data_IF_485005247186
#
_entry.id   IF_485005247186
#
_cell.length_a   1.000
_cell.length_b   1.000
_cell.length_c   1.000
_cell.angle_alpha   90.00
_cell.angle_beta   90.00
_cell.angle_gamma   90.00
#
_symmetry.space_group_name_H-M   'P 1'
#
loop_
_entity.id
_entity.type
_entity.pdbx_description
1 polymer ?
#
# COMPACT_ATOMS: atom_id res chain seq x y z
N UNK A 1 4.19 -2.07 -17.16
CA UNK A 1 5.12 -1.19 -15.97
C UNK A 1 6.57 -2.16 -15.97
N UNK A 2 7.57 -0.92 -15.86
CA UNK A 2 8.78 -1.07 -16.14
C UNK A 2 9.53 -1.19 -14.47
N UNK A 3 10.57 -1.70 -14.29
CA UNK A 3 11.77 -1.75 -12.88
C UNK A 3 11.54 -0.11 -11.99
N UNK A 4 11.45 0.62 -13.10
CA UNK A 4 11.70 2.43 -12.50
C UNK A 4 10.37 2.42 -11.90
N UNK A 5 9.33 2.37 -12.73
CA UNK A 5 7.71 2.39 -12.54
C UNK A 5 7.45 1.72 -11.07
N UNK A 6 7.41 0.67 -10.72
CA UNK A 6 7.87 -0.29 -9.73
C UNK A 6 8.38 0.05 -8.74
N UNK A 7 9.41 0.65 -8.32
CA UNK A 7 9.80 0.93 -7.68
C UNK A 7 9.20 2.49 -7.39
N UNK A 8 9.00 3.08 -8.18
CA UNK A 8 8.26 4.15 -7.58
C UNK A 8 6.62 3.97 -6.81
N UNK A 9 6.31 2.82 -7.52
CA UNK A 9 5.26 2.52 -6.82
C UNK A 9 4.97 1.82 -4.95
N UNK A 10 6.34 1.28 -5.18
CA UNK A 10 6.64 1.09 -4.24
C UNK A 10 7.41 1.75 -2.73
N UNK A 11 7.88 2.83 -3.66
CA UNK A 11 8.06 4.36 -2.58
C UNK A 11 6.89 5.00 -2.09
N UNK A 12 6.18 5.09 -3.10
CA UNK A 12 4.75 5.77 -3.01
C UNK A 12 3.77 5.25 -1.70
N UNK A 13 4.23 3.47 -1.54
CA UNK A 13 3.07 2.95 -0.85
C UNK A 13 4.07 2.63 0.39
N UNK A 14 5.41 3.54 0.68
CA UNK A 14 5.90 3.30 1.68
C UNK A 14 6.71 1.67 2.55
N UNK A 15 6.88 0.94 1.19
CA UNK A 15 7.32 -0.43 1.01
C UNK A 15 8.73 -0.66 0.25
N UNK A 16 9.51 -1.54 1.07
CA UNK A 16 10.63 -2.23 -0.04
C UNK A 16 10.50 -3.11 -0.47
N UNK A 17 11.03 -3.45 -1.58
CA UNK A 17 10.85 -5.07 -2.35
C UNK A 17 10.64 -6.12 -1.58
N UNK A 18 11.96 -5.90 -0.34
CA UNK A 18 11.76 -7.20 0.66
C UNK A 18 10.51 -7.47 1.32
N UNK A 19 9.88 -6.29 2.04
CA UNK A 19 8.41 -5.93 2.76
C UNK A 19 7.48 -6.46 1.89
N UNK A 20 7.40 -6.14 0.63
CA UNK A 20 6.09 -6.76 -0.64
C UNK A 20 6.28 -7.89 -1.00
N UNK A 21 7.49 -8.42 -1.11
CA UNK A 21 7.63 -9.87 -1.43
C UNK A 21 6.86 -10.53 -0.05
N UNK A 22 7.14 -10.43 1.10
CA UNK A 22 7.03 -10.92 2.36
C UNK A 22 5.36 -11.01 2.21
N UNK A 23 4.52 -9.37 2.34
CA UNK A 23 3.23 -9.21 2.26
C UNK A 23 2.15 -9.97 1.26
N UNK A 24 2.94 -10.38 0.00
CA UNK A 24 2.47 -11.17 -1.33
C UNK A 24 3.29 -12.61 -1.03
N UNK A 25 3.24 -13.33 0.06
CA UNK A 25 3.57 -14.40 -0.09
C UNK A 25 5.05 -15.10 -1.19
N UNK A 26 5.73 -14.06 -1.46
CA UNK A 26 6.30 -14.36 -2.54
C UNK A 26 8.19 -14.39 -2.23
N UNK A 27 9.16 -15.25 -2.80
CA UNK A 27 10.06 -15.28 -2.64
C UNK A 27 10.84 -13.51 -2.83
N UNK A 28 11.45 -13.01 -1.62
CA UNK A 28 12.28 -11.89 -2.32
C UNK A 28 12.87 -11.86 -3.63
N UNK A 29 14.10 -12.86 -4.24
CA UNK A 29 14.65 -13.14 -4.90
C UNK A 29 14.16 -13.11 -6.06
N UNK A 30 12.71 -13.32 -6.38
CA UNK A 30 11.48 -13.03 -7.40
C UNK A 30 11.36 -11.70 -7.69
N UNK A 31 11.09 -11.55 -6.73
CA UNK A 31 10.29 -10.03 -6.92
C UNK A 31 11.66 -8.90 -7.13
N UNK A 32 12.67 -8.89 -6.43
CA UNK A 32 13.72 -8.01 -6.79
C UNK A 32 14.48 -8.39 -8.23
N UNK A 33 13.98 -9.61 -9.07
CA UNK A 33 14.67 -9.57 -10.29
C UNK A 33 13.54 -9.70 -11.45
N UNK A 34 12.23 -8.68 -10.82
CA UNK A 34 11.47 -8.24 -11.36
C UNK A 34 12.10 -6.84 -12.39
N UNK A 35 11.54 -6.86 -13.71
CA UNK A 35 11.86 -5.36 -14.10
C UNK A 35 13.07 -5.93 -15.25
N UNK A 36 14.20 -6.86 -14.75
CA UNK A 36 15.44 -7.13 -15.49
C UNK A 36 15.29 -8.33 -15.76
N UNK A 37 15.83 -9.68 -15.28
CA UNK A 37 15.63 -10.73 -15.70
C UNK A 37 14.12 -11.77 -15.50
N UNK A 38 13.01 -10.83 -14.70
CA UNK A 38 11.74 -11.15 -14.85
C UNK A 38 10.86 -10.23 -15.20
N UNK A 39 9.71 -10.56 -16.23
CA UNK A 39 8.63 -9.34 -16.26
C UNK A 39 7.88 -9.39 -15.02
N UNK A 40 7.52 -8.18 -14.54
CA UNK A 40 6.42 -7.90 -13.70
C UNK A 40 5.34 -8.29 -13.70
N UNK A 41 4.76 -9.31 -12.64
CA UNK A 41 3.59 -9.68 -12.99
C UNK A 41 2.33 -8.66 -13.25
N UNK A 42 1.25 -8.34 -14.32
CA UNK A 42 -0.15 -7.56 -14.34
C UNK A 42 -0.42 -7.09 -12.30
N UNK A 43 -1.03 -7.96 -11.88
CA UNK A 43 -1.63 -7.83 -10.84
C UNK A 43 -0.73 -6.36 -10.04
N UNK A 44 0.47 -6.27 -9.76
CA UNK A 44 1.35 -5.73 -9.33
C UNK A 44 0.46 -4.50 -8.69
N UNK A 45 0.55 -4.10 -10.54
CA UNK A 45 -0.45 -2.45 -10.37
C UNK A 45 -1.24 -2.65 -9.53
N UNK A 46 -2.72 -3.34 -9.70
CA UNK A 46 -3.52 -3.43 -9.10
C UNK A 46 -3.79 -3.35 -7.82
N UNK A 47 -2.55 -4.22 -7.10
CA UNK A 47 -2.38 -4.38 -5.69
C UNK A 47 -1.86 -3.26 -5.11
N UNK A 48 -0.64 -2.73 -6.05
CA UNK A 48 -0.13 -1.72 -5.11
C UNK A 48 -1.22 -0.27 -5.29
N UNK A 49 -1.60 0.21 -6.55
CA UNK A 49 -2.52 1.41 -6.53
C UNK A 49 -3.48 1.05 -5.29
N UNK A 50 -4.23 -0.31 -4.82
CA UNK A 50 -5.34 -0.26 -4.00
C UNK A 50 -4.69 -0.31 -2.71
N UNK A 51 -3.62 -0.36 -2.35
CA UNK A 51 -3.00 -0.47 -1.31
C UNK A 51 -2.78 1.11 -0.80
N UNK A 52 -2.08 1.57 -2.11
CA UNK A 52 -1.64 3.32 -1.89
C UNK A 52 -2.75 3.80 -1.34
N UNK A 53 -4.00 3.68 -2.15
CA UNK A 53 -5.33 3.98 -1.82
C UNK A 53 -6.24 3.97 -0.19
N UNK A 54 -5.53 2.75 0.23
CA UNK A 54 -6.04 1.82 1.52
C UNK A 54 -5.42 3.27 2.48
N UNK A 55 -4.01 3.48 2.23
CA UNK A 55 -3.25 3.42 3.55
C UNK A 55 -3.70 5.21 3.30
N UNK A 56 -3.74 5.95 2.58
CA UNK A 56 -4.73 6.85 2.84
C UNK A 56 -5.53 7.51 3.67
N UNK A 57 -6.53 6.38 3.65
CA UNK A 57 -7.73 6.24 3.88
C UNK A 57 -7.81 6.14 5.55
N UNK A 58 -6.65 5.09 6.10
CA UNK A 58 -5.91 5.15 7.01
C UNK A 58 -5.57 6.37 8.20
N UNK A 59 -4.77 6.92 6.92
CA UNK A 59 -4.37 8.08 7.65
C UNK A 59 -5.25 9.25 7.69
N UNK A 60 -6.76 9.67 6.77
CA UNK A 60 -7.30 10.47 6.76
C UNK A 60 -8.36 10.22 8.03
N UNK A 61 -8.48 8.61 8.15
CA UNK A 61 -9.65 8.23 9.34
C UNK A 61 -8.78 8.45 10.86
N UNK A 62 -7.75 8.24 10.40
CA UNK A 62 -6.42 8.55 11.99
C UNK A 62 -6.88 9.85 12.67
N UNK A 63 -6.73 11.10 11.59
CA UNK A 63 -7.03 12.59 11.60
C UNK A 63 -7.87 12.36 12.26
N UNK A 64 -8.84 12.20 11.20
CA UNK A 64 -10.54 12.61 11.71
C UNK A 64 -10.61 12.06 13.23
N UNK A 65 -10.44 10.90 13.86
CA UNK A 65 -10.44 10.23 14.77
C UNK A 65 -9.86 10.91 16.09
N UNK A 66 -8.81 11.76 15.64
CA UNK A 66 -8.03 12.55 16.88
C UNK A 66 -9.05 14.00 16.84
N UNK A 67 -9.02 14.31 15.67
CA UNK A 67 -9.56 15.69 15.85
C UNK A 67 -10.82 15.92 16.35
N UNK A 68 -11.96 14.80 15.97
CA UNK A 68 -13.16 14.69 16.51
C UNK A 68 -13.81 13.47 17.39
N UNK A 69 -13.99 14.64 18.52
CA UNK A 69 -14.43 13.39 20.04
C UNK A 69 -15.71 12.27 19.11
N UNK A 70 -15.54 10.99 18.80
CA UNK A 70 -16.59 10.78 17.92
C UNK A 70 -17.19 9.64 19.20
N UNK A 71 -16.91 10.18 20.36
CA UNK A 71 -18.11 9.60 21.33
C UNK A 71 -18.74 10.81 22.00
N UNK A 72 -18.80 11.54 21.38
CA UNK A 72 -19.98 13.41 21.91
C UNK A 72 -20.73 13.04 20.97
N UNK A 73 -20.65 12.67 19.45
CA UNK A 73 -21.26 12.35 18.26
C UNK A 73 -22.37 11.47 18.65
N UNK A 74 -21.75 10.51 18.91
CA UNK A 74 -22.82 9.13 19.54
C UNK A 74 -23.68 9.33 20.48
N UNK A 75 -23.61 10.48 20.71
CA UNK A 75 -24.48 10.65 22.56
C UNK A 75 -25.53 11.49 21.89
N UNK A 76 -25.70 12.12 20.87
CA UNK A 76 -26.75 13.09 20.28
C UNK A 76 -28.04 12.45 19.23
N UNK A 77 -27.68 11.49 19.22
CA UNK A 77 -28.45 10.60 18.48
C UNK A 77 -29.59 9.26 19.37
N UNK A 78 -29.66 9.77 20.29
CA UNK A 78 -30.64 9.36 21.48
C UNK A 78 -31.59 9.64 22.17
#
# INVERSE_FOLDING_TARGET
>A
MDRKEFNKLLEKADLTKKKFAEIVGMKYNSVNNWGSSQAIPRWVISWLENYIKSSKFDKVKKIFNDEVDIENLKSNDA
#
